data_IF_786199770845
#
_entry.id   IF_786199770845
#
_cell.length_a   1.000
_cell.length_b   1.000
_cell.length_c   1.000
_cell.angle_alpha   90.00
_cell.angle_beta   90.00
_cell.angle_gamma   90.00
#
_symmetry.space_group_name_H-M   'P 1'
#
loop_
_entity.id
_entity.type
_entity.pdbx_description
1 polymer ?
#
# COMPACT_ATOMS: atom_id res chain seq x y z
N UNK A 1 -24.19 -9.64 -45.56
CA UNK A 1 -23.50 -9.34 -44.34
C UNK A 1 -21.93 -9.52 -44.88
N UNK A 2 -21.32 -9.19 -45.45
CA UNK A 2 -19.79 -9.61 -46.12
C UNK A 2 -19.02 -10.23 -44.81
N UNK A 3 -18.56 -11.33 -45.34
CA UNK A 3 -17.46 -12.69 -44.64
C UNK A 3 -16.24 -11.59 -44.44
N UNK A 4 -15.68 -10.33 -45.01
CA UNK A 4 -14.82 -9.66 -44.43
C UNK A 4 -15.33 -8.74 -43.47
N UNK A 5 -16.44 -7.81 -43.22
CA UNK A 5 -16.75 -7.35 -42.79
C UNK A 5 -17.27 -8.16 -41.28
N UNK A 6 -17.16 -9.31 -40.99
CA UNK A 6 -17.70 -10.26 -40.14
C UNK A 6 -16.27 -10.45 -39.65
N UNK A 7 -15.16 -10.66 -40.61
CA UNK A 7 -13.74 -10.75 -39.92
C UNK A 7 -12.96 -9.70 -39.62
N UNK A 8 -13.13 -8.52 -39.75
CA UNK A 8 -12.82 -7.54 -39.34
C UNK A 8 -13.08 -6.60 -37.74
N UNK A 9 -14.77 -6.92 -37.91
CA UNK A 9 -15.26 -6.90 -36.27
C UNK A 9 -14.83 -7.79 -34.99
N UNK A 10 -14.78 -8.89 -35.58
CA UNK A 10 -13.65 -10.07 -34.85
C UNK A 10 -12.66 -9.43 -34.57
N UNK A 11 -11.97 -8.99 -35.50
CA UNK A 11 -10.45 -8.37 -35.08
C UNK A 11 -10.10 -7.44 -34.05
N UNK A 12 -11.52 -6.23 -34.02
CA UNK A 12 -11.39 -5.14 -33.35
C UNK A 12 -11.94 -5.59 -32.16
N UNK A 13 -12.61 -6.56 -31.87
CA UNK A 13 -13.34 -7.09 -30.66
C UNK A 13 -11.95 -7.72 -29.65
N UNK A 14 -11.37 -9.01 -30.37
CA UNK A 14 -10.28 -9.28 -29.75
C UNK A 14 -9.15 -8.35 -29.30
N UNK A 15 -9.13 -7.26 -30.48
CA UNK A 15 -7.95 -6.36 -29.79
C UNK A 15 -8.49 -5.27 -28.42
N UNK A 16 -9.69 -5.35 -28.85
CA UNK A 16 -10.16 -4.61 -27.19
C UNK A 16 -10.13 -5.63 -25.99
N UNK A 17 -10.10 -6.72 -26.37
CA UNK A 17 -10.05 -7.78 -25.23
C UNK A 17 -8.67 -7.78 -24.46
N UNK A 18 -7.42 -7.77 -25.22
CA UNK A 18 -6.05 -7.58 -24.65
C UNK A 18 -6.19 -6.37 -23.91
N UNK A 19 -7.24 -5.52 -23.58
CA UNK A 19 -7.12 -4.61 -22.18
C UNK A 19 -7.55 -5.31 -20.53
N UNK A 20 -7.43 -6.72 -20.49
CA UNK A 20 -7.52 -7.49 -19.22
C UNK A 20 -6.45 -6.07 -18.24
N UNK A 21 -6.59 -6.15 -17.33
CA UNK A 21 -5.70 -5.89 -16.23
C UNK A 21 -5.11 -6.64 -15.70
N UNK A 22 -4.24 -7.41 -16.45
CA UNK A 22 -3.26 -8.37 -15.97
C UNK A 22 -3.06 -8.12 -14.17
N UNK A 23 -2.81 -8.95 -13.61
CA UNK A 23 -3.01 -8.85 -12.12
C UNK A 23 -1.62 -9.33 -11.74
N UNK A 24 -0.68 -8.53 -12.34
CA UNK A 24 0.73 -8.88 -12.26
C UNK A 24 1.63 -7.71 -12.20
N UNK A 25 1.45 -7.28 -10.96
CA UNK A 25 2.36 -6.61 -10.15
C UNK A 25 2.72 -5.49 -11.11
N UNK A 26 2.11 -4.12 -11.89
CA UNK A 26 2.27 -3.14 -12.12
C UNK A 26 2.27 -2.62 -11.33
N UNK A 27 3.09 -1.21 -11.10
CA UNK A 27 3.41 -0.12 -10.04
C UNK A 27 2.31 0.79 -10.01
N UNK A 28 1.23 0.44 -9.74
CA UNK A 28 -0.12 0.59 -9.36
C UNK A 28 -0.06 2.25 -9.13
N UNK A 29 0.58 2.50 -10.18
CA UNK A 29 0.46 4.24 -10.22
C UNK A 29 -0.99 5.07 -9.79
N UNK A 30 -0.86 5.86 -8.83
CA UNK A 30 -2.13 6.80 -8.62
C UNK A 30 -2.07 7.48 -9.67
N UNK A 31 -3.36 7.33 -9.98
CA UNK A 31 -3.89 8.49 -11.46
C UNK A 31 -4.51 9.59 -10.77
N UNK A 32 -5.39 9.11 -9.31
CA UNK A 32 -6.20 10.25 -8.55
C UNK A 32 -6.13 10.31 -7.27
N UNK A 33 -5.86 11.57 -6.85
CA UNK A 33 -5.28 11.59 -4.67
C UNK A 33 -6.17 11.91 -4.10
N UNK A 34 -6.88 11.36 -3.18
CA UNK A 34 -7.50 12.32 -2.10
C UNK A 34 -7.08 13.47 -1.70
N UNK A 35 -7.36 14.21 -1.52
CA UNK A 35 -7.15 15.49 -0.98
C UNK A 35 -6.81 15.98 0.51
N UNK A 36 -7.99 14.97 0.97
CA UNK A 36 -8.07 15.10 2.05
C UNK A 36 -8.56 13.73 2.94
N UNK A 37 -7.77 13.30 4.08
CA UNK A 37 -7.52 11.85 4.75
C UNK A 37 -7.78 12.02 5.92
N UNK A 38 -8.96 11.56 6.61
CA UNK A 38 -9.06 11.82 8.22
C UNK A 38 -8.30 11.24 8.69
N UNK A 39 -7.82 11.39 10.14
CA UNK A 39 -7.33 10.75 10.98
C UNK A 39 -8.06 9.68 11.33
N UNK A 40 -9.21 9.51 10.94
CA UNK A 40 -9.73 8.06 11.43
C UNK A 40 -9.15 6.71 10.05
N UNK A 41 -9.16 7.65 9.02
CA UNK A 41 -8.38 6.33 8.19
C UNK A 41 -7.03 6.21 8.33
N UNK A 42 -6.11 7.06 8.96
CA UNK A 42 -4.54 7.01 9.15
C UNK A 42 -4.52 6.01 9.93
N UNK A 43 -5.36 5.97 11.02
CA UNK A 43 -5.43 4.86 12.80
C UNK A 43 -5.81 3.56 11.36
N UNK A 44 -6.24 3.11 10.77
CA UNK A 44 -6.84 2.04 9.85
C UNK A 44 -5.55 1.74 9.06
N UNK A 45 -4.26 2.08 8.60
CA UNK A 45 -3.46 1.80 7.35
C UNK A 45 -2.68 1.03 8.54
N UNK A 46 -2.08 0.09 7.51
CA UNK A 46 -1.01 -1.07 8.06
C UNK A 46 0.33 -0.54 7.88
N UNK A 47 0.31 -0.59 6.32
CA UNK A 47 1.40 -0.04 5.67
C UNK A 47 1.23 1.37 4.76
N UNK A 48 2.58 2.00 4.46
CA UNK A 48 2.93 3.67 3.69
C UNK A 48 3.42 3.06 2.63
N UNK A 49 3.78 3.23 1.11
CA UNK A 49 4.78 3.73 0.52
C UNK A 49 4.46 4.96 -0.11
N UNK A 50 5.99 5.44 -0.35
CA UNK A 50 5.79 6.63 -1.40
C UNK A 50 6.23 6.45 -2.59
N UNK A 51 5.26 6.94 -3.45
CA UNK A 51 5.40 7.04 -5.22
C UNK A 51 6.20 8.36 -4.96
N UNK A 52 7.16 8.41 -5.87
CA UNK A 52 8.15 9.94 -6.36
C UNK A 52 7.89 9.64 -7.86
N UNK A 53 8.04 10.74 -8.64
CA UNK A 53 7.24 11.10 -10.03
C UNK A 53 8.50 10.69 -10.71
N UNK A 54 9.38 9.17 -10.60
CA UNK A 54 10.70 9.08 -11.35
C UNK A 54 9.79 8.69 -13.10
N UNK A 55 9.16 9.24 -13.19
CA UNK A 55 8.67 9.03 -14.93
C UNK A 55 8.18 7.66 -15.09
N UNK A 56 8.21 6.54 -14.17
CA UNK A 56 7.38 5.12 -14.18
C UNK A 56 6.17 6.15 -14.24
N UNK A 57 6.01 6.97 -12.89
CA UNK A 57 4.57 7.42 -12.30
C UNK A 57 4.73 9.23 -12.75
N UNK A 58 3.52 9.66 -13.36
CA UNK A 58 3.99 11.28 -13.29
C UNK A 58 3.28 11.60 -11.88
N UNK A 59 2.30 11.50 -11.08
CA UNK A 59 1.84 11.25 -10.37
C UNK A 59 2.94 11.44 -8.88
N UNK A 60 2.99 12.00 -8.21
CA UNK A 60 3.92 11.81 -6.67
C UNK A 60 2.52 11.70 -5.42
N UNK A 61 2.60 10.17 -5.04
CA UNK A 61 1.57 10.07 -3.97
C UNK A 61 1.96 9.21 -3.55
N UNK A 62 1.09 9.09 -1.74
CA UNK A 62 1.98 8.44 -0.63
C UNK A 62 0.38 6.97 -0.85
N UNK A 63 1.06 5.72 -1.22
CA UNK A 63 -0.25 4.59 -0.91
C UNK A 63 -0.29 4.54 0.74
N UNK A 64 -1.74 4.40 0.37
CA UNK A 64 -1.93 3.35 1.90
C UNK A 64 -2.33 2.57 2.08
N UNK A 65 -1.99 1.35 2.57
CA UNK A 65 -2.29 0.53 2.33
C UNK A 65 -3.56 0.34 3.70
N UNK A 66 -4.83 -0.12 3.23
CA UNK A 66 -6.07 -0.09 4.86
C UNK A 66 -6.09 -1.87 4.46
N UNK A 67 -7.00 -1.95 5.48
CA UNK A 67 -7.18 -3.29 5.67
C UNK A 67 -8.07 -3.88 4.20
N UNK A 68 -9.15 -3.31 3.99
CA UNK A 68 -9.66 -3.48 2.46
C UNK A 68 -9.53 -2.30 1.42
N UNK A 69 -8.88 -1.65 1.19
CA UNK A 69 -8.19 -1.01 0.29
C UNK A 69 -7.45 -0.12 0.39
N UNK A 70 -6.42 -0.10 -1.02
CA UNK A 70 -5.28 0.89 -1.43
C UNK A 70 -6.21 2.16 -1.16
N UNK A 71 -5.62 3.20 -0.84
CA UNK A 71 -5.71 4.56 -0.97
C UNK A 71 -4.47 5.39 -1.31
N UNK A 72 -4.88 6.33 -2.19
CA UNK A 72 -3.41 7.09 -2.62
C UNK A 72 -4.26 8.82 -1.93
N UNK A 73 -3.26 9.07 -1.65
CA UNK A 73 -2.87 10.50 -0.65
C UNK A 73 -2.27 11.60 -1.71
N UNK A 74 -2.34 12.57 -1.72
CA UNK A 74 -1.51 13.81 -1.96
C UNK A 74 -0.37 13.52 -0.62
N UNK A 75 0.93 13.88 -1.05
CA UNK A 75 2.26 13.76 -0.42
C UNK A 75 2.26 15.02 0.57
N UNK A 76 0.81 15.14 1.73
CA UNK A 76 1.50 16.12 2.52
C UNK A 76 2.66 16.21 3.76
N UNK A 77 3.35 16.74 4.17
CA UNK A 77 4.11 16.41 5.10
C UNK A 77 3.72 16.37 6.89
N UNK A 78 2.65 16.70 6.82
CA UNK A 78 1.92 16.62 8.29
C UNK A 78 1.16 14.96 8.21
N UNK A 79 1.14 14.74 7.01
CA UNK A 79 0.40 13.03 6.80
C UNK A 79 1.82 12.11 7.28
N UNK A 80 2.60 12.56 6.21
CA UNK A 80 3.73 11.82 6.56
C UNK A 80 4.45 11.93 7.83
N UNK A 81 3.98 12.79 8.74
CA UNK A 81 5.40 12.88 9.96
C UNK A 81 4.28 12.33 11.18
N UNK A 82 2.83 12.21 10.72
CA UNK A 82 1.76 11.31 11.69
C UNK A 82 2.10 9.79 11.17
N UNK A 83 2.43 9.28 10.08
CA UNK A 83 2.52 8.27 9.86
C UNK A 83 4.17 7.27 10.45
N UNK A 84 5.05 8.43 10.49
CA UNK A 84 6.38 8.38 10.92
C UNK A 84 6.38 7.79 12.81
N UNK A 85 5.20 9.06 13.04
CA UNK A 85 5.84 8.97 14.75
C UNK A 85 5.02 7.44 15.09
N UNK A 86 4.01 7.11 14.26
CA UNK A 86 3.12 5.78 14.31
C UNK A 86 4.45 4.34 14.59
N UNK A 87 5.13 4.40 13.25
CA UNK A 87 5.66 3.24 13.07
C UNK A 87 7.09 3.29 14.24
N UNK A 88 7.44 4.91 14.80
CA UNK A 88 8.66 4.63 15.26
C UNK A 88 7.43 4.33 17.16
N UNK A 89 6.98 4.10 17.28
CA UNK A 89 5.83 3.83 18.64
C UNK A 89 5.26 2.73 18.50
N UNK A 90 5.10 2.37 17.24
CA UNK A 90 5.03 0.50 17.13
C UNK A 90 6.52 -0.11 17.32
N UNK A 91 7.46 0.41 16.58
CA UNK A 91 9.04 -0.15 17.16
C UNK A 91 9.55 -0.24 18.47
N UNK A 92 9.36 0.87 19.30
CA UNK A 92 9.46 0.98 20.32
C UNK A 92 8.61 0.22 21.57
N UNK A 93 7.57 -0.15 21.25
CA UNK A 93 6.54 -1.07 22.05
C UNK A 93 6.89 -2.64 21.54
N UNK A 94 6.91 -2.51 20.36
CA UNK A 94 7.80 -4.08 20.26
C UNK A 94 8.88 -4.48 21.07
N UNK A 95 9.97 -2.97 20.78
CA UNK A 95 11.24 -3.81 21.68
C UNK A 95 10.94 -4.04 23.25
N UNK A 96 10.02 -2.88 24.03
CA UNK A 96 9.70 -3.09 25.39
C UNK A 96 9.50 -4.48 25.38
N UNK A 97 8.06 -5.26 24.90
CA UNK A 97 7.48 -6.21 24.98
C UNK A 97 8.43 -7.68 24.79
N UNK A 98 9.94 -7.48 24.00
CA UNK A 98 11.07 -8.71 23.17
C UNK A 98 11.71 -7.92 24.92
N UNK A 99 12.29 -7.51 25.25
CA UNK A 99 12.93 -7.41 26.58
C UNK A 99 12.16 -8.19 27.85
N UNK A 100 10.88 -7.64 28.03
CA UNK A 100 10.22 -8.01 29.19
C UNK A 100 10.13 -9.83 29.03
N UNK A 101 9.68 -9.92 28.03
CA UNK A 101 9.86 -11.79 27.45
C UNK A 101 11.02 -12.35 27.52
N UNK A 102 12.25 -11.75 27.49
CA UNK A 102 13.53 -12.19 27.70
C UNK A 102 13.68 -12.11 29.44
N UNK A 103 13.71 -11.23 29.90
CA UNK A 103 13.58 -10.96 31.53
C UNK A 103 12.35 -12.04 32.15
N UNK A 104 11.89 -12.10 31.72
CA UNK A 104 10.51 -13.73 32.42
C UNK A 104 11.28 -14.78 31.80
N UNK A 105 12.08 -15.48 31.33
CA UNK A 105 12.73 -15.92 30.32
C UNK A 105 14.04 -16.70 31.29
N UNK A 106 14.56 -15.78 31.41
CA UNK A 106 15.91 -15.28 32.33
C UNK A 106 15.57 -15.96 33.66
N UNK A 107 14.43 -15.54 34.35
CA UNK A 107 13.73 -15.49 35.40
C UNK A 107 13.43 -17.57 35.72
N UNK A 108 13.24 -18.06 34.76
CA UNK A 108 12.16 -19.37 34.94
C UNK A 108 13.36 -20.10 34.51
N UNK A 109 14.87 -19.74 33.88
CA UNK A 109 15.77 -20.59 33.95
C UNK A 109 16.53 -20.48 35.22
N UNK A 110 16.95 -19.29 36.05
CA UNK A 110 17.67 -19.45 37.68
C UNK A 110 16.75 -20.56 38.52
N UNK A 111 15.03 -20.52 38.48
CA UNK A 111 14.50 -20.84 39.19
C UNK A 111 14.70 -22.95 39.17
N UNK A 112 15.59 -23.25 38.07
CA UNK A 112 15.81 -24.41 38.03
C UNK A 112 17.23 -25.00 38.12
N UNK A 113 17.61 -24.21 38.55
CA UNK A 113 18.78 -24.37 38.99
C UNK A 113 18.86 -24.19 40.97
#
# INVERSE_FOLDING_TARGET
MDMKVIAVLILLHMMMQLSEPLSASSPSCCTEVANHISKKILRRVLRYEKQTADGICVLSAIILYTRHKKLCAKPKIQLIKQLRKRNDKKYSNGNIQREKKKKVKNRRAWKRQ
#
